data_IF_115699440758
#
_entry.id   IF_115699440758
#
_cell.length_a   1.000
_cell.length_b   1.000
_cell.length_c   1.000
_cell.angle_alpha   90.00
_cell.angle_beta   90.00
_cell.angle_gamma   90.00
#
_symmetry.space_group_name_H-M   'P 1'
#
loop_
_entity.id
_entity.type
_entity.pdbx_description
1 polymer ?
#
# COMPACT_ATOMS: atom_id res chain seq x y z
N UNK A 1 -47.60 -17.69 72.15
CA UNK A 1 -48.71 -17.37 71.60
C UNK A 1 -48.26 -16.46 70.07
N UNK A 2 -48.98 -17.41 68.73
CA UNK A 2 -49.09 -16.99 67.84
C UNK A 2 -47.45 -16.50 66.95
N UNK A 3 -46.84 -17.29 66.21
CA UNK A 3 -46.60 -17.79 64.42
C UNK A 3 -47.35 -16.85 63.73
N UNK A 4 -46.23 -16.13 63.10
CA UNK A 4 -46.55 -16.17 61.57
C UNK A 4 -44.95 -16.22 60.99
N UNK A 5 -44.86 -17.31 60.07
CA UNK A 5 -44.03 -17.91 58.80
C UNK A 5 -44.39 -16.93 57.89
N UNK A 6 -43.44 -15.99 57.28
CA UNK A 6 -43.38 -15.39 55.95
C UNK A 6 -42.45 -16.03 54.64
N UNK A 7 -42.68 -17.24 53.95
CA UNK A 7 -41.44 -17.83 53.23
C UNK A 7 -41.39 -16.35 52.17
N UNK A 8 -40.13 -16.08 51.84
CA UNK A 8 -39.94 -15.58 50.72
C UNK A 8 -39.63 -16.15 49.80
N UNK A 9 -39.87 -17.03 48.76
CA UNK A 9 -38.85 -17.67 47.50
C UNK A 9 -38.35 -16.57 46.68
N UNK A 10 -37.24 -16.06 46.40
CA UNK A 10 -36.15 -15.52 45.38
C UNK A 10 -35.85 -16.23 44.14
N UNK A 11 -36.80 -16.44 43.32
CA UNK A 11 -36.43 -16.85 41.54
C UNK A 11 -35.62 -15.86 41.83
N UNK A 12 -33.99 -16.51 41.44
CA UNK A 12 -33.18 -15.66 40.14
C UNK A 12 -33.77 -15.89 39.06
N UNK A 13 -33.78 -14.92 38.15
CA UNK A 13 -33.61 -14.81 36.88
C UNK A 13 -32.31 -15.07 36.48
N UNK A 14 -31.86 -15.71 35.80
CA UNK A 14 -30.72 -15.81 35.33
C UNK A 14 -30.85 -14.95 33.83
N UNK A 15 -30.79 -14.02 33.74
CA UNK A 15 -30.01 -13.53 32.09
C UNK A 15 -28.99 -13.72 31.70
N UNK A 16 -29.37 -15.00 30.89
CA UNK A 16 -27.51 -15.57 30.14
C UNK A 16 -27.72 -14.81 29.23
N UNK A 17 -26.74 -13.97 28.90
CA UNK A 17 -26.07 -12.73 27.89
C UNK A 17 -25.69 -13.12 26.62
N UNK A 18 -26.47 -13.74 25.49
CA UNK A 18 -25.62 -14.41 24.60
C UNK A 18 -25.36 -13.23 23.11
N UNK A 19 -24.61 -11.98 23.88
CA UNK A 19 -24.44 -11.34 22.93
C UNK A 19 -22.90 -11.00 22.73
N UNK A 20 -22.22 -11.74 22.75
CA UNK A 20 -21.10 -11.68 22.37
C UNK A 20 -20.35 -12.67 21.21
N UNK A 21 -20.90 -13.36 20.71
CA UNK A 21 -21.03 -14.72 19.18
C UNK A 21 -20.59 -13.84 18.18
N UNK A 22 -21.58 -13.19 18.24
CA UNK A 22 -22.03 -12.56 16.49
C UNK A 22 -20.61 -11.56 16.22
N UNK A 23 -20.32 -10.56 17.04
CA UNK A 23 -19.59 -9.56 16.53
C UNK A 23 -17.86 -10.36 16.14
N UNK A 24 -17.47 -11.61 16.75
CA UNK A 24 -16.42 -12.32 16.37
C UNK A 24 -16.89 -12.86 14.82
N UNK A 25 -17.91 -13.46 14.45
CA UNK A 25 -18.19 -14.06 13.18
C UNK A 25 -18.36 -12.99 12.03
N UNK A 26 -18.02 -11.76 12.53
CA UNK A 26 -18.49 -10.90 11.43
C UNK A 26 -17.03 -10.40 11.15
N UNK A 27 -16.37 -10.23 12.32
CA UNK A 27 -14.48 -9.74 11.94
C UNK A 27 -14.20 -10.89 11.42
N UNK A 28 -14.18 -12.08 11.37
CA UNK A 28 -13.51 -13.09 10.72
C UNK A 28 -14.39 -13.27 8.94
N UNK A 29 -15.28 -12.89 9.01
CA UNK A 29 -15.52 -12.96 7.77
C UNK A 29 -15.33 -11.60 6.78
N UNK A 30 -15.68 -10.15 7.60
CA UNK A 30 -14.45 -8.94 7.19
C UNK A 30 -13.23 -9.07 6.82
N UNK A 31 -12.51 -10.19 7.30
CA UNK A 31 -10.90 -10.12 7.42
C UNK A 31 -10.74 -10.95 6.26
N UNK A 32 -11.15 -12.31 5.93
CA UNK A 32 -11.15 -13.34 4.96
C UNK A 32 -11.68 -12.44 3.52
N UNK A 33 -12.81 -11.34 3.52
CA UNK A 33 -13.12 -11.02 2.22
C UNK A 33 -11.84 -9.52 1.92
N UNK A 34 -11.23 -9.31 3.20
CA UNK A 34 -10.28 -8.36 2.72
C UNK A 34 -9.07 -8.61 2.19
N UNK A 35 -8.91 -10.00 2.71
CA UNK A 35 -7.50 -11.18 2.12
C UNK A 35 -8.14 -11.48 0.73
N UNK A 36 -9.14 -11.82 0.30
CA UNK A 36 -9.73 -12.48 -0.77
C UNK A 36 -9.64 -10.84 -1.99
N UNK A 37 -9.74 -9.68 -1.91
CA UNK A 37 -9.71 -8.23 -2.31
C UNK A 37 -8.39 -8.50 -2.65
N UNK A 38 -7.09 -8.02 -1.62
CA UNK A 38 -5.72 -8.23 -1.71
C UNK A 38 -5.12 -8.93 -2.67
N UNK A 39 -5.82 -10.31 -2.62
CA UNK A 39 -5.20 -11.12 -3.65
C UNK A 39 -5.38 -11.11 -4.88
N UNK A 40 -6.82 -10.54 -5.61
CA UNK A 40 -7.51 -10.03 -6.58
C UNK A 40 -6.22 -8.77 -7.05
N UNK A 41 -6.33 -8.03 -6.34
CA UNK A 41 -5.78 -6.66 -6.15
C UNK A 41 -4.01 -6.93 -6.38
N UNK A 42 -3.62 -7.73 -5.70
CA UNK A 42 -1.91 -8.50 -6.22
C UNK A 42 -1.52 -9.23 -7.50
N UNK A 43 -2.99 -9.52 -8.01
CA UNK A 43 -2.76 -10.61 -9.53
C UNK A 43 -2.80 -9.27 -10.53
N UNK A 44 -3.44 -7.79 -10.08
CA UNK A 44 -3.12 -6.63 -11.12
C UNK A 44 -1.64 -5.91 -11.36
N UNK A 45 -0.66 -6.06 -10.11
CA UNK A 45 -0.03 -5.85 -9.82
C UNK A 45 1.15 -6.54 -10.66
N UNK A 46 1.96 -6.16 -11.41
CA UNK A 46 3.02 -6.47 -12.13
C UNK A 46 4.38 -7.26 -10.82
N UNK A 47 4.36 -8.28 -11.46
CA UNK A 47 5.75 -8.85 -9.98
C UNK A 47 6.90 -8.77 -10.29
N UNK A 48 7.80 -9.03 -9.97
CA UNK A 48 9.14 -8.92 -10.02
C UNK A 48 9.66 -9.80 -10.80
N UNK A 49 10.48 -9.46 -12.30
CA UNK A 49 11.05 -9.76 -13.17
C UNK A 49 9.83 -9.83 -14.46
N UNK A 50 8.85 -8.91 -14.29
CA UNK A 50 8.16 -8.10 -15.77
C UNK A 50 8.96 -7.36 -16.27
N UNK A 51 9.40 -7.23 -17.20
CA UNK A 51 10.39 -5.92 -17.69
C UNK A 51 9.84 -4.42 -17.90
N UNK A 52 8.40 -4.54 -17.78
CA UNK A 52 7.78 -3.20 -17.17
C UNK A 52 8.44 -2.35 -16.48
N UNK A 53 8.70 -3.08 -14.89
CA UNK A 53 9.31 -2.77 -14.48
C UNK A 53 10.56 -1.91 -14.17
N UNK A 54 11.30 -1.98 -15.42
CA UNK A 54 12.67 -1.89 -15.53
C UNK A 54 12.68 -0.46 -16.75
N UNK A 55 11.47 -0.48 -17.04
CA UNK A 55 11.36 1.08 -17.79
C UNK A 55 11.00 2.20 -17.31
N UNK A 56 11.79 3.03 -18.00
CA UNK A 56 11.34 4.59 -17.67
C UNK A 56 10.12 5.01 -17.70
N UNK A 57 9.27 5.87 -17.15
CA UNK A 57 7.88 5.98 -17.67
C UNK A 57 8.23 7.38 -18.30
N UNK A 58 7.27 7.45 -19.42
CA UNK A 58 7.51 8.72 -20.62
C UNK A 58 6.26 9.89 -19.38
N UNK A 59 6.41 11.37 -19.46
CA UNK A 59 5.78 12.12 -18.83
C UNK A 59 4.18 12.16 -19.39
N UNK A 60 3.37 12.06 -18.61
CA UNK A 60 2.21 13.04 -18.91
C UNK A 60 1.91 13.86 -19.25
N UNK A 61 1.56 14.33 -20.82
CA UNK A 61 1.62 15.30 -21.79
C UNK A 61 -0.63 15.75 -21.70
N UNK A 62 -0.92 14.82 -21.51
CA UNK A 62 -2.18 14.31 -21.86
C UNK A 62 -3.08 14.30 -20.39
N UNK A 63 -4.10 15.29 -19.92
CA UNK A 63 -4.72 15.15 -18.56
C UNK A 63 -6.32 15.15 -18.55
N UNK A 64 -6.72 13.55 -19.02
CA UNK A 64 -7.91 13.60 -19.73
C UNK A 64 -9.06 12.97 -18.81
N UNK A 65 -9.81 12.22 -19.26
CA UNK A 65 -11.06 11.19 -18.82
C UNK A 65 -10.70 10.20 -18.53
N UNK A 66 -9.36 9.57 -19.45
CA UNK A 66 -8.79 8.04 -19.37
C UNK A 66 -8.24 8.21 -18.22
N UNK A 67 -6.90 9.53 -18.27
CA UNK A 67 -6.32 9.71 -17.24
C UNK A 67 -7.00 9.45 -15.72
N UNK A 68 -7.94 10.46 -15.55
CA UNK A 68 -8.68 10.28 -14.32
C UNK A 68 -9.59 9.11 -13.77
N UNK A 69 -10.28 8.12 -14.94
CA UNK A 69 -10.10 6.80 -14.41
C UNK A 69 -9.27 5.88 -14.40
N UNK A 70 -8.06 5.81 -15.42
CA UNK A 70 -6.87 5.29 -14.28
C UNK A 70 -6.63 5.56 -13.01
N UNK A 71 -6.46 6.65 -12.46
CA UNK A 71 -5.82 7.45 -11.43
C UNK A 71 -7.20 6.58 -9.91
N UNK A 72 -8.49 6.82 -10.39
CA UNK A 72 -9.42 6.09 -10.00
C UNK A 72 -9.34 4.66 -10.06
N UNK A 73 -9.13 3.96 -10.40
CA UNK A 73 -8.38 2.27 -10.64
C UNK A 73 -7.31 2.09 -10.23
N UNK A 74 -6.58 2.52 -10.20
CA UNK A 74 -5.26 2.62 -9.44
C UNK A 74 -4.96 2.63 -7.70
N UNK A 75 -6.12 3.64 -6.94
CA UNK A 75 -6.04 4.45 -6.37
C UNK A 75 -7.22 3.45 -5.05
N UNK A 76 -7.91 2.64 -5.72
CA UNK A 76 -8.76 1.80 -5.41
C UNK A 76 -7.94 0.14 -5.12
N UNK A 77 -7.35 -0.35 -6.23
CA UNK A 77 -6.19 -0.99 -6.43
C UNK A 77 -5.15 -1.17 -4.94
N UNK A 78 -4.38 0.41 -4.82
CA UNK A 78 -3.61 0.30 -3.62
C UNK A 78 -4.05 0.13 -2.82
N UNK A 79 -5.54 0.79 -2.20
CA UNK A 79 -6.15 0.23 -0.99
C UNK A 79 -6.57 -1.39 -0.60
N UNK A 80 -7.43 -2.21 -1.48
CA UNK A 80 -6.98 -3.11 -1.85
C UNK A 80 -6.34 -4.08 -1.92
N UNK A 81 -5.14 -3.86 -2.34
CA UNK A 81 -3.47 -4.29 -2.07
C UNK A 81 -2.99 -4.13 -0.56
N UNK A 82 -3.19 -2.88 0.39
CA UNK A 82 -3.20 -2.96 1.21
C UNK A 82 -1.66 -1.89 1.19
N UNK A 83 -1.78 -0.82 0.08
CA UNK A 83 -0.57 -0.29 -0.05
C UNK A 83 -0.54 1.26 0.12
N UNK A 84 0.13 1.86 0.35
CA UNK A 84 0.38 3.40 0.63
C UNK A 84 0.58 3.64 -0.60
N UNK A 85 1.15 3.22 -1.73
CA UNK A 85 1.57 4.02 -2.86
C UNK A 85 1.62 3.12 -4.34
N UNK A 86 1.17 3.60 -5.20
CA UNK A 86 1.11 2.62 -6.55
C UNK A 86 2.31 3.44 -7.47
N UNK A 87 2.31 3.02 -8.62
CA UNK A 87 3.05 3.77 -9.51
C UNK A 87 2.47 3.18 -10.51
N UNK A 88 2.09 3.86 -11.80
CA UNK A 88 1.84 3.36 -12.67
C UNK A 88 2.47 2.01 -13.80
N UNK A 89 3.53 1.90 -13.43
CA UNK A 89 4.31 1.45 -14.38
C UNK A 89 4.27 -0.03 -12.91
N UNK A 90 3.86 -0.52 -12.22
CA UNK A 90 3.29 -1.23 -11.48
C UNK A 90 2.09 -2.19 -12.12
N UNK A 91 1.07 -1.33 -12.62
CA UNK A 91 -0.02 -1.56 -13.28
C UNK A 91 0.14 -2.12 -15.15
N UNK A 92 1.40 -2.04 -15.42
CA UNK A 92 1.96 -1.90 -16.57
C UNK A 92 1.41 -1.04 -17.48
N UNK A 93 1.14 0.24 -17.00
CA UNK A 93 1.26 1.34 -17.74
C UNK A 93 2.64 2.14 -17.73
N UNK A 94 3.13 2.77 -19.20
CA UNK A 94 4.62 3.62 -19.41
C UNK A 94 4.18 4.98 -18.81
N UNK A 95 3.44 5.62 -18.40
CA UNK A 95 3.28 6.60 -17.73
C UNK A 95 3.73 7.29 -16.78
N UNK A 96 4.00 8.80 -16.47
CA UNK A 96 5.03 9.03 -15.26
C UNK A 96 4.09 9.59 -14.09
N UNK A 97 3.01 8.99 -13.56
CA UNK A 97 2.83 9.46 -12.55
C UNK A 97 2.41 7.94 -11.06
N UNK A 98 2.55 8.71 -9.90
CA UNK A 98 1.73 7.70 -9.11
C UNK A 98 0.80 8.11 -8.27
N UNK A 99 0.22 7.05 -7.43
CA UNK A 99 -1.36 7.21 -6.71
C UNK A 99 -0.71 7.18 -5.15
N UNK A 100 -0.65 7.93 -4.34
CA UNK A 100 -0.36 7.98 -2.72
C UNK A 100 -1.51 8.60 -1.67
N UNK A 101 -1.62 7.44 -0.44
CA UNK A 101 -1.75 8.35 0.04
C UNK A 101 -1.12 9.40 1.14
N UNK A 102 -1.76 10.29 2.16
CA UNK A 102 -1.35 11.28 2.60
C UNK A 102 -2.33 11.73 3.74
N UNK A 103 -2.32 12.09 4.63
CA UNK A 103 -3.09 12.78 5.77
C UNK A 103 -4.45 12.12 5.53
N UNK A 104 -4.74 11.07 5.15
CA UNK A 104 -6.17 10.08 4.96
C UNK A 104 -6.57 10.93 3.70
N UNK A 105 -5.96 11.44 2.62
CA UNK A 105 -6.37 11.81 1.60
C UNK A 105 -5.62 10.98 0.80
N UNK A 106 -6.37 10.27 -0.74
CA UNK A 106 -5.76 9.62 -1.97
C UNK A 106 -5.54 10.95 -2.71
N UNK A 107 -3.80 11.31 -3.28
CA UNK A 107 -3.12 11.85 -4.20
C UNK A 107 -3.11 11.23 -5.47
N UNK A 108 -3.11 11.99 -6.02
CA UNK A 108 -1.56 12.04 -7.64
C UNK A 108 -0.58 12.78 -7.84
N UNK A 109 0.23 12.01 -8.25
CA UNK A 109 1.24 13.10 -8.66
C UNK A 109 1.91 12.55 -10.40
N UNK A 110 1.48 13.38 -10.85
CA UNK A 110 1.94 13.05 -12.62
C UNK A 110 3.33 13.90 -12.59
N UNK A 111 4.30 13.57 -13.41
CA UNK A 111 5.70 14.04 -13.89
C UNK A 111 6.45 14.25 -12.49
N UNK A 112 6.31 13.81 -11.27
CA UNK A 112 7.27 13.95 -10.44
C UNK A 112 8.71 14.52 -10.32
N UNK A 113 8.65 15.14 -9.47
CA UNK A 113 10.54 15.65 -9.20
C UNK A 113 10.45 15.95 -7.85
N UNK A 114 11.15 15.41 -6.92
CA UNK A 114 12.01 15.97 -5.65
C UNK A 114 12.76 17.22 -6.30
N UNK A 115 12.67 18.37 -5.72
CA UNK A 115 13.23 19.38 -5.56
C UNK A 115 14.02 19.50 -4.38
N UNK A 116 13.78 19.32 -3.37
CA UNK A 116 14.49 19.09 -1.96
C UNK A 116 14.27 18.11 -1.30
N UNK A 117 15.34 17.38 -0.38
CA UNK A 117 15.68 16.51 0.27
C UNK A 117 15.91 17.12 1.69
N UNK A 118 15.54 16.53 2.75
CA UNK A 118 16.08 16.43 4.49
C UNK A 118 17.71 16.47 4.48
N UNK A 119 18.31 16.72 5.67
CA UNK A 119 19.51 16.21 5.45
C UNK A 119 19.91 14.81 6.47
N UNK A 120 18.77 14.57 7.31
CA UNK A 120 18.41 13.23 7.92
C UNK A 120 18.40 12.34 7.35
N UNK A 121 18.88 11.21 7.19
CA UNK A 121 18.44 10.01 6.82
C UNK A 121 18.24 8.84 7.50
N UNK A 122 17.44 7.75 7.74
CA UNK A 122 16.94 6.60 8.31
C UNK A 122 16.60 5.62 7.32
N UNK A 123 17.72 4.02 7.94
CA UNK A 123 17.17 3.21 7.16
C UNK A 123 16.38 2.86 7.44
N UNK A 124 14.88 1.92 6.53
CA UNK A 124 14.01 0.90 7.43
C UNK A 124 13.53 0.28 6.23
N UNK A 125 12.84 -0.98 6.80
CA UNK A 125 12.54 -2.38 5.81
C UNK A 125 11.11 -1.59 4.81
N UNK A 126 11.78 -1.92 3.89
CA UNK A 126 10.71 -1.58 2.12
C UNK A 126 9.98 -2.50 2.07
N UNK A 127 8.81 -2.73 1.80
CA UNK A 127 8.23 -3.76 1.06
C UNK A 127 8.10 -3.20 -0.15
N UNK A 128 7.13 -3.86 -0.84
CA UNK A 128 7.04 -3.98 -2.57
C UNK A 128 5.99 -4.58 -2.98
N UNK A 129 4.37 -3.76 -3.73
CA UNK A 129 3.35 -4.62 -3.84
C UNK A 129 3.98 -6.09 -4.82
N UNK A 130 5.13 -5.31 -5.88
CA UNK A 130 5.45 -6.28 -6.56
C UNK A 130 6.60 -7.07 -6.64
N UNK A 131 7.33 -7.22 -5.44
CA UNK A 131 7.97 -7.79 -4.10
C UNK A 131 7.26 -9.01 -3.38
N UNK A 132 5.79 -8.49 -3.59
CA UNK A 132 5.78 -9.90 -2.36
C UNK A 132 5.33 -9.71 -0.99
N UNK A 133 6.09 -10.41 -0.22
CA UNK A 133 6.51 -10.71 1.08
C UNK A 133 7.76 -10.26 1.54
N UNK A 134 8.59 -10.04 0.21
CA UNK A 134 10.02 -9.76 0.25
C UNK A 134 10.60 -8.58 1.34
N UNK A 135 10.74 -7.93 2.05
CA UNK A 135 11.00 -6.75 2.77
C UNK A 135 12.74 -6.63 2.47
N UNK A 136 13.38 -5.08 2.23
CA UNK A 136 14.72 -4.86 2.32
C UNK A 136 14.99 -3.72 3.44
N UNK A 137 16.23 -3.66 4.08
CA UNK A 137 16.17 -2.54 4.35
C UNK A 137 17.13 -1.35 3.30
N UNK A 138 16.48 -0.10 3.12
CA UNK A 138 16.53 1.21 2.37
C UNK A 138 16.72 2.78 3.00
N UNK A 139 17.64 3.29 2.99
CA UNK A 139 18.13 4.50 2.97
C UNK A 139 17.46 5.72 2.44
N UNK A 140 16.84 6.65 3.08
CA UNK A 140 16.18 7.98 2.35
C UNK A 140 15.89 8.82 3.22
N UNK A 141 16.10 9.25 2.81
CA UNK A 141 16.01 10.82 3.33
C UNK A 141 14.87 11.06 3.85
N UNK A 142 14.59 11.49 5.25
CA UNK A 142 13.12 12.01 6.35
C UNK A 142 12.52 12.30 5.80
N UNK A 143 12.42 13.96 4.82
CA UNK A 143 11.80 15.05 4.24
C UNK A 143 12.10 15.23 3.12
N UNK A 144 11.52 15.16 2.20
CA UNK A 144 11.55 15.43 0.83
C UNK A 144 10.56 16.69 0.44
N UNK A 145 10.73 17.54 -0.29
CA UNK A 145 10.01 18.35 -1.27
C UNK A 145 9.60 17.70 -2.49
N UNK A 146 8.66 17.68 -3.14
CA UNK A 146 7.97 16.80 -4.39
C UNK A 146 7.02 17.74 -4.90
N UNK A 147 7.29 17.86 -6.17
CA UNK A 147 6.40 18.35 -7.24
C UNK A 147 5.99 18.48 -8.40
N UNK A 148 4.93 18.48 -8.87
CA UNK A 148 4.30 18.15 -10.27
C UNK A 148 3.09 18.40 -10.59
N UNK A 149 2.24 17.64 -10.78
CA UNK A 149 0.87 18.38 -11.18
C UNK A 149 -0.09 16.79 -10.91
N UNK A 150 -1.41 17.55 -10.17
CA UNK A 150 -2.42 16.44 -10.30
C UNK A 150 -3.36 16.01 -11.50
N UNK A 151 -4.26 15.58 -11.24
CA UNK A 151 -5.12 14.32 -11.94
C UNK A 151 -5.65 15.92 -12.71
N UNK A 152 -5.92 16.66 -12.87
CA UNK A 152 -6.78 17.66 -13.55
C UNK A 152 -5.51 18.47 -14.43
N UNK A 153 -3.94 18.38 -14.01
CA UNK A 153 -3.00 19.19 -14.79
C UNK A 153 -2.39 20.27 -14.06
N UNK A 154 -2.77 20.49 -12.97
CA UNK A 154 -2.59 21.89 -12.58
C UNK A 154 -1.06 21.41 -11.38
N UNK A 155 -0.14 22.50 -11.06
CA UNK A 155 1.04 22.37 -10.49
C UNK A 155 0.22 22.58 -9.01
N UNK A 156 1.36 21.06 -9.03
CA UNK A 156 1.07 20.93 -7.17
C UNK A 156 3.03 20.63 -6.60
N UNK A 157 2.74 21.06 -5.23
CA UNK A 157 3.64 20.77 -4.50
C UNK A 157 3.16 20.12 -3.12
N UNK A 158 4.08 19.25 -2.17
CA UNK A 158 3.74 18.63 -1.33
C UNK A 158 5.68 18.71 -0.61
N UNK A 159 5.35 19.12 0.59
CA UNK A 159 6.17 18.94 1.88
C UNK A 159 6.13 17.82 2.54
N UNK A 160 6.81 16.65 2.39
CA UNK A 160 6.36 15.54 3.16
C UNK A 160 7.35 14.69 4.23
N UNK A 161 6.99 14.18 5.09
CA UNK A 161 8.32 13.55 6.12
C UNK A 161 7.55 11.83 6.66
N UNK A 162 8.53 11.68 6.73
CA UNK A 162 7.69 9.92 7.72
C UNK A 162 7.91 9.23 7.04
N UNK A 163 7.12 8.74 6.69
CA UNK A 163 6.58 7.40 6.06
C UNK A 163 5.95 7.58 4.77
N UNK A 164 5.15 8.90 4.55
CA UNK A 164 4.93 9.47 2.99
C UNK A 164 6.11 10.16 2.11
N UNK A 165 6.60 10.69 3.36
CA UNK A 165 8.35 10.82 2.21
C UNK A 165 9.19 9.84 1.79
N UNK A 166 9.11 8.28 2.35
CA UNK A 166 9.90 6.85 2.16
C UNK A 166 9.06 6.93 0.70
N UNK A 167 7.18 6.36 0.50
CA UNK A 167 6.55 6.55 0.12
C UNK A 167 6.94 6.74 -0.73
N UNK A 168 6.68 8.15 -1.68
CA UNK A 168 6.92 8.95 -2.92
C UNK A 168 7.89 8.72 -3.57
N UNK A 169 9.04 8.33 -2.68
CA UNK A 169 10.59 8.54 -3.11
C UNK A 169 10.76 6.89 -3.59
N UNK A 170 9.78 5.79 -3.12
CA UNK A 170 9.92 4.63 -3.56
C UNK A 170 8.89 4.60 -4.91
N UNK A 171 7.89 5.21 -4.59
CA UNK A 171 6.92 5.29 -6.04
C UNK A 171 7.79 5.93 -7.52
N UNK A 172 8.78 7.01 -6.72
CA UNK A 172 9.11 7.87 -8.16
C UNK A 172 10.30 6.65 -8.87
N UNK A 173 11.55 6.12 -7.85
CA UNK A 173 11.69 5.23 -8.06
C UNK A 173 11.60 3.89 -9.01
N UNK A 174 10.48 3.73 -8.84
CA UNK A 174 9.43 2.59 -9.75
C UNK A 174 9.40 3.65 -11.67
N UNK A 175 9.06 4.85 -11.32
CA UNK A 175 8.87 5.52 -12.68
C UNK A 175 10.14 5.66 -13.49
N UNK A 176 11.35 5.58 -12.43
CA UNK A 176 12.42 5.50 -13.11
C UNK A 176 12.95 4.14 -13.44
N UNK A 177 12.39 3.25 -13.19
CA UNK A 177 12.43 1.27 -13.38
C UNK A 177 13.74 0.87 -12.33
N UNK A 178 13.59 2.32 -11.34
CA UNK A 178 14.22 1.30 -10.16
C UNK A 178 13.47 0.46 -8.83
N UNK A 179 14.02 -0.18 -7.99
CA UNK A 179 13.25 -1.34 -7.28
C UNK A 179 14.27 -0.96 -5.99
N UNK A 180 13.31 -1.45 -5.17
CA UNK A 180 13.89 -1.61 -3.55
C UNK A 180 15.45 -2.39 -3.51
N UNK A 181 15.27 -3.41 -4.37
CA UNK A 181 16.38 -4.33 -4.63
C UNK A 181 17.75 -3.56 -4.53
N UNK A 182 17.46 -2.38 -6.00
CA UNK A 182 18.64 -1.47 -5.95
C UNK A 182 19.18 -0.89 -5.26
N UNK A 183 18.27 -0.46 -4.42
CA UNK A 183 18.87 0.29 -3.46
C UNK A 183 19.11 -0.29 -2.23
N UNK A 184 18.66 -0.99 -1.79
CA UNK A 184 19.25 -2.50 -0.88
C UNK A 184 20.93 -2.54 -0.92
N UNK A 185 21.50 -3.08 0.41
CA UNK A 185 23.20 -3.59 0.26
C UNK A 185 22.86 -5.01 -0.26
N UNK A 186 24.58 -5.30 -0.96
CA UNK A 186 24.50 -6.41 -1.78
C UNK A 186 24.08 -7.63 -0.90
N UNK A 187 24.13 -7.81 0.37
CA UNK A 187 24.00 -8.98 1.10
C UNK A 187 22.17 -8.94 1.20
N UNK A 188 21.62 -8.31 1.76
CA UNK A 188 20.19 -8.01 1.42
C UNK A 188 19.53 -8.27 0.53
N UNK A 189 19.83 -7.49 -0.49
CA UNK A 189 19.50 -7.95 -1.74
C UNK A 189 19.96 -9.44 -2.54
N UNK A 190 20.92 -10.05 -1.92
CA UNK A 190 21.09 -11.85 -2.70
C UNK A 190 19.82 -12.53 -1.32
N UNK A 191 19.50 -12.08 -0.31
CA UNK A 191 18.82 -12.99 0.12
C UNK A 191 16.91 -12.73 -0.16
N UNK A 192 16.90 -11.20 -0.70
CA UNK A 192 15.61 -11.32 -1.05
C UNK A 192 15.32 -11.86 -2.76
N UNK A 193 16.31 -11.78 -3.41
CA UNK A 193 16.38 -12.40 -4.64
C UNK A 193 16.36 -13.83 -4.35
N UNK A 194 17.04 -14.62 -3.59
CA UNK A 194 16.58 -16.01 -2.88
C UNK A 194 15.28 -16.64 -2.68
N UNK A 195 14.77 -15.18 -1.90
CA UNK A 195 13.17 -15.72 -1.70
C UNK A 195 12.39 -15.80 -2.88
N UNK A 196 12.21 -14.76 -3.86
CA UNK A 196 11.73 -14.54 -5.27
C UNK A 196 11.73 -16.08 -5.72
N UNK A 197 13.00 -16.33 -6.10
CA UNK A 197 13.18 -17.74 -7.14
C UNK A 197 12.50 -18.76 -7.30
N UNK A 198 11.48 -19.22 -5.89
CA UNK A 198 10.87 -20.30 -5.77
C UNK A 198 9.56 -19.65 -6.49
N UNK A 199 9.31 -18.50 -6.91
CA UNK A 199 7.93 -18.27 -6.77
C UNK A 199 7.87 -18.18 -8.24
N UNK A 200 9.25 -17.72 -9.10
CA UNK A 200 9.48 -17.48 -10.57
C UNK A 200 9.51 -18.75 -11.22
N UNK A 201 9.74 -20.07 -10.33
CA UNK A 201 9.61 -21.17 -10.83
C UNK A 201 8.67 -21.93 -11.04
N UNK A 202 7.39 -21.43 -10.19
CA UNK A 202 6.42 -22.51 -9.84
C UNK A 202 5.02 -21.52 -10.71
N UNK A 203 5.81 -20.24 -11.05
CA UNK A 203 4.48 -19.95 -11.97
C UNK A 203 4.42 -19.91 -13.23
N UNK A 204 3.10 -21.08 -13.06
CA UNK A 204 2.37 -21.51 -14.77
C UNK A 204 2.83 -20.20 -15.69
N UNK A 205 3.44 -20.59 -16.83
CA UNK A 205 2.76 -19.98 -18.43
C UNK A 205 1.98 -19.78 -18.71
#
# INVERSE_FOLDING_TARGET
>A
MSDHDHDHEHTHDHDDGDGHDHDHDEDVERAAESEVRKRIALSQVRQYGDPVLRLRANEVVVFDAELARLVERMTALMHDAHGVGLAATQVGVVRRFFVFEHDGEDLVLANPTITRTGKDVEVDDEGCLSLGVVRVPVERPTEVVIEGKNAAGEDVKYELEGLTARAVQHELDHLDGVLIGDRTDPASRKEALAKLRPRLLLAPR
#
